data_IF_497739491282
#
_entry.id   IF_497739491282
#
_cell.length_a   1.000
_cell.length_b   1.000
_cell.length_c   1.000
_cell.angle_alpha   90.00
_cell.angle_beta   90.00
_cell.angle_gamma   90.00
#
_symmetry.space_group_name_H-M   'P 1'
#
loop_
_entity.id
_entity.type
_entity.pdbx_description
1 polymer ?
#
# COMPACT_ATOMS: atom_id res chain seq x y z
N UNK A 1 -62.29 -8.38 25.39
CA UNK A 1 -63.35 -7.63 24.84
C UNK A 1 -63.37 -7.33 23.32
N UNK A 2 -64.30 -8.33 23.11
CA UNK A 2 -65.19 -8.05 21.38
C UNK A 2 -64.30 -7.07 20.63
N UNK A 3 -63.79 -7.91 19.51
CA UNK A 3 -65.25 -8.51 18.15
C UNK A 3 -64.47 -9.04 17.33
N UNK A 4 -64.20 -10.68 17.25
CA UNK A 4 -65.08 -11.15 15.73
C UNK A 4 -65.37 -10.14 14.49
N UNK A 5 -65.10 -10.41 13.16
CA UNK A 5 -65.81 -11.56 12.12
C UNK A 5 -65.41 -12.08 11.15
N UNK A 6 -65.30 -13.44 10.11
CA UNK A 6 -65.72 -13.19 8.96
C UNK A 6 -65.22 -13.15 7.78
N UNK A 7 -64.30 -14.34 7.21
CA UNK A 7 -65.41 -15.19 5.83
C UNK A 7 -64.75 -14.02 4.33
N UNK A 8 -64.45 -14.69 3.52
CA UNK A 8 -65.05 -15.96 2.57
C UNK A 8 -63.83 -16.09 1.10
N UNK A 9 -63.26 -17.40 0.73
CA UNK A 9 -63.58 -17.40 -0.75
C UNK A 9 -63.34 -16.96 -1.39
N UNK A 10 -62.52 -17.01 -2.58
CA UNK A 10 -62.32 -17.43 -4.35
C UNK A 10 -60.90 -17.80 -4.22
N UNK A 11 -61.18 -19.62 -5.23
CA UNK A 11 -60.53 -20.18 -5.73
C UNK A 11 -60.87 -19.44 -7.36
N UNK A 12 -59.32 -19.03 -8.29
CA UNK A 12 -59.50 -19.00 -9.20
C UNK A 12 -58.64 -19.99 -10.02
N UNK A 13 -59.61 -20.99 -10.43
CA UNK A 13 -58.37 -22.27 -11.57
C UNK A 13 -58.63 -21.69 -12.48
N UNK A 14 -57.34 -21.54 -13.04
CA UNK A 14 -57.16 -21.10 -14.35
C UNK A 14 -56.80 -22.74 -15.46
N UNK A 15 -57.21 -23.01 -16.39
CA UNK A 15 -57.61 -23.70 -17.47
C UNK A 15 -56.33 -23.26 -18.38
N UNK A 16 -55.47 -24.27 -19.25
CA UNK A 16 -54.22 -24.31 -19.52
C UNK A 16 -54.86 -24.08 -21.09
N UNK A 17 -54.10 -23.56 -21.90
CA UNK A 17 -54.59 -22.91 -23.91
C UNK A 17 -53.56 -24.39 -24.18
N UNK A 18 -54.36 -24.32 -25.01
CA UNK A 18 -53.51 -25.69 -25.88
C UNK A 18 -52.41 -24.92 -26.76
N UNK A 19 -50.91 -24.79 -26.69
CA UNK A 19 -50.00 -23.70 -27.86
C UNK A 19 -50.47 -24.73 -29.00
N UNK A 20 -50.68 -24.16 -30.00
CA UNK A 20 -50.38 -24.75 -31.25
C UNK A 20 -49.37 -24.70 -31.42
N UNK A 21 -48.20 -25.44 -32.32
CA UNK A 21 -46.78 -25.74 -32.69
C UNK A 21 -46.76 -24.93 -34.06
N UNK A 22 -46.06 -23.52 -34.14
CA UNK A 22 -45.51 -23.11 -35.48
C UNK A 22 -44.55 -23.65 -36.08
N UNK A 23 -44.41 -24.19 -37.27
CA UNK A 23 -43.31 -25.08 -37.96
C UNK A 23 -41.81 -24.11 -38.00
N UNK A 24 -41.20 -25.20 -37.62
CA UNK A 24 -39.62 -25.30 -37.22
C UNK A 24 -39.12 -24.47 -38.40
N UNK A 25 -38.86 -23.19 -38.64
CA UNK A 25 -37.81 -23.04 -39.99
C UNK A 25 -36.29 -23.23 -39.19
N UNK A 26 -35.58 -24.18 -40.07
CA UNK A 26 -34.00 -23.93 -39.79
C UNK A 26 -33.41 -23.48 -40.10
N UNK A 27 -32.55 -23.31 -38.77
CA UNK A 27 -31.45 -22.04 -37.91
C UNK A 27 -30.03 -22.62 -38.36
N UNK A 28 -29.48 -21.81 -39.13
CA UNK A 28 -28.38 -21.96 -39.69
C UNK A 28 -26.72 -22.49 -38.18
N UNK A 29 -26.59 -23.23 -38.70
CA UNK A 29 -25.10 -23.69 -37.94
C UNK A 29 -24.77 -22.75 -36.98
N UNK A 30 -25.09 -22.92 -35.84
CA UNK A 30 -24.30 -22.71 -34.19
C UNK A 30 -22.97 -22.73 -34.30
N UNK A 31 -21.76 -21.73 -34.19
CA UNK A 31 -20.59 -22.54 -33.52
C UNK A 31 -20.78 -23.02 -32.45
N UNK A 32 -20.09 -24.33 -32.20
CA UNK A 32 -19.97 -24.71 -30.90
C UNK A 32 -19.28 -24.07 -29.73
N UNK A 33 -19.94 -23.59 -29.00
CA UNK A 33 -19.26 -22.89 -27.77
C UNK A 33 -19.12 -24.14 -26.51
N UNK A 34 -17.12 -23.90 -26.50
CA UNK A 34 -16.84 -24.78 -25.66
C UNK A 34 -17.09 -25.14 -23.81
N UNK A 35 -18.13 -26.01 -23.60
CA UNK A 35 -18.59 -26.34 -22.11
C UNK A 35 -18.09 -25.91 -21.06
N UNK A 36 -17.58 -25.13 -20.65
CA UNK A 36 -17.35 -25.20 -19.27
C UNK A 36 -17.27 -25.76 -18.39
N UNK A 37 -18.12 -26.82 -18.20
CA UNK A 37 -18.60 -27.63 -16.95
C UNK A 37 -17.76 -27.72 -15.73
N UNK A 38 -16.72 -26.59 -15.17
CA UNK A 38 -15.91 -26.49 -14.18
C UNK A 38 -17.24 -26.35 -12.91
N UNK A 39 -17.35 -27.60 -12.37
CA UNK A 39 -17.78 -27.90 -10.93
C UNK A 39 -17.46 -26.40 -10.34
N UNK A 40 -18.46 -25.29 -9.90
CA UNK A 40 -17.93 -24.00 -9.48
C UNK A 40 -17.72 -24.63 -7.68
N UNK A 41 -16.86 -24.81 -6.87
CA UNK A 41 -16.84 -24.68 -5.37
C UNK A 41 -17.38 -23.15 -5.27
N UNK A 42 -18.16 -23.46 -4.23
CA UNK A 42 -18.26 -21.58 -3.66
C UNK A 42 -17.19 -21.19 -2.70
N UNK A 43 -16.13 -20.61 -3.14
CA UNK A 43 -15.60 -19.38 -1.76
C UNK A 43 -15.98 -18.83 -1.38
N UNK A 44 -16.09 -19.27 -0.07
CA UNK A 44 -17.14 -18.60 1.25
C UNK A 44 -15.90 -17.31 1.43
N UNK A 45 -16.10 -16.52 1.78
CA UNK A 45 -15.72 -15.27 2.52
C UNK A 45 -14.85 -15.49 3.95
N UNK A 46 -14.55 -16.59 3.59
CA UNK A 46 -13.55 -17.17 5.46
C UNK A 46 -12.94 -18.21 5.05
N UNK A 47 -12.71 -18.72 3.67
CA UNK A 47 -12.03 -20.06 3.82
C UNK A 47 -10.89 -19.76 3.01
N UNK A 48 -10.20 -18.53 3.48
CA UNK A 48 -8.51 -18.52 3.20
C UNK A 48 -8.23 -18.70 4.18
N UNK A 49 -7.32 -20.29 4.24
CA UNK A 49 -6.67 -21.13 4.79
C UNK A 49 -5.57 -19.80 5.62
N UNK A 50 -5.31 -19.97 6.60
CA UNK A 50 -4.13 -19.88 7.75
C UNK A 50 -3.05 -20.01 7.10
N UNK A 51 -2.12 -19.31 6.71
CA UNK A 51 -0.95 -19.85 6.13
C UNK A 51 -0.16 -19.58 7.41
N UNK A 52 0.39 -20.54 8.19
CA UNK A 52 0.57 -19.74 9.52
C UNK A 52 1.93 -19.07 9.55
N UNK A 53 2.48 -18.60 8.43
CA UNK A 53 3.42 -17.64 8.07
C UNK A 53 2.91 -16.96 6.70
N UNK A 54 2.22 -15.54 6.96
CA UNK A 54 2.17 -14.32 6.06
C UNK A 54 3.66 -13.65 6.05
N UNK A 55 4.31 -14.06 4.85
CA UNK A 55 5.42 -13.19 4.89
C UNK A 55 5.70 -12.74 3.89
N UNK A 56 5.65 -11.22 3.76
CA UNK A 56 5.99 -10.82 2.25
C UNK A 56 7.65 -10.27 1.94
N UNK A 57 7.85 -10.51 0.51
CA UNK A 57 9.30 -10.03 0.41
C UNK A 57 9.46 -9.17 -0.84
N UNK A 58 9.77 -7.85 0.05
CA UNK A 58 9.97 -6.42 -0.74
C UNK A 58 11.09 -5.93 -0.91
N UNK A 59 11.34 -5.35 -2.24
CA UNK A 59 12.51 -4.53 -2.74
C UNK A 59 11.96 -3.29 -3.02
N UNK A 60 12.32 -2.08 -2.35
CA UNK A 60 12.12 -0.73 -3.05
C UNK A 60 13.30 -0.32 -3.37
N UNK A 61 13.60 0.81 -4.22
CA UNK A 61 14.76 1.79 -5.15
C UNK A 61 14.21 2.77 -4.92
N UNK A 62 14.71 4.01 -4.09
CA UNK A 62 14.04 5.72 -4.30
C UNK A 62 12.80 5.65 -3.64
N UNK A 63 12.26 5.29 -2.30
CA UNK A 63 10.87 5.03 -1.78
C UNK A 63 11.15 6.39 -0.42
N UNK A 64 10.01 6.81 -0.55
CA UNK A 64 9.79 7.63 0.60
C UNK A 64 8.92 6.86 1.55
N UNK A 65 9.68 6.57 2.95
CA UNK A 65 8.51 6.02 3.89
C UNK A 65 7.92 7.11 5.20
N UNK A 66 7.26 6.69 5.56
CA UNK A 66 6.65 7.41 6.37
C UNK A 66 6.18 6.72 7.96
N UNK A 67 6.90 6.77 9.33
CA UNK A 67 6.43 6.04 9.92
C UNK A 67 6.19 7.24 11.45
N UNK A 68 5.52 6.27 12.38
CA UNK A 68 5.22 6.83 13.54
C UNK A 68 4.61 7.93 13.24
N UNK A 69 3.11 7.71 12.90
CA UNK A 69 2.56 9.01 12.46
C UNK A 69 2.62 9.81 11.77
N UNK A 70 3.37 9.81 11.01
CA UNK A 70 4.07 10.76 9.73
C UNK A 70 5.23 11.16 10.03
N UNK A 71 5.56 11.07 11.31
CA UNK A 71 6.75 12.42 11.70
C UNK A 71 8.25 11.97 11.56
N UNK A 72 8.09 10.39 11.07
CA UNK A 72 9.25 10.03 11.06
C UNK A 72 9.64 9.97 9.35
N UNK A 73 9.75 10.64 9.04
CA UNK A 73 10.15 10.80 7.05
C UNK A 73 11.60 9.77 7.04
N UNK A 74 11.36 8.76 6.17
CA UNK A 74 12.67 7.91 5.92
C UNK A 74 12.94 7.92 4.41
N UNK A 75 13.54 8.32 3.78
CA UNK A 75 14.33 8.35 2.60
C UNK A 75 14.98 6.97 2.51
N UNK A 76 14.75 6.34 1.39
CA UNK A 76 15.34 4.84 1.17
C UNK A 76 16.06 4.68 -0.46
N UNK A 77 17.60 5.18 -0.40
CA UNK A 77 18.00 5.07 -1.86
C UNK A 77 17.69 3.79 -2.69
N UNK A 78 17.93 2.35 -1.22
CA UNK A 78 17.59 0.79 -1.67
C UNK A 78 17.56 0.46 -0.53
N UNK A 79 16.29 -0.65 -0.31
CA UNK A 79 15.94 -1.40 0.53
C UNK A 79 15.30 -2.93 0.27
N UNK A 80 15.81 -3.48 0.60
CA UNK A 80 14.78 -5.31 0.76
C UNK A 80 15.32 -5.63 2.59
N UNK A 81 12.95 -6.08 2.26
CA UNK A 81 12.66 -5.76 3.53
C UNK A 81 12.00 -7.32 3.64
N UNK A 82 11.73 -7.94 4.64
CA UNK A 82 10.26 -8.75 4.71
C UNK A 82 9.54 -8.26 5.96
N UNK A 83 8.27 -8.21 5.27
CA UNK A 83 6.89 -8.27 6.23
C UNK A 83 6.41 -9.17 6.69
N UNK A 84 6.72 -9.42 7.99
CA UNK A 84 5.95 -10.85 8.20
C UNK A 84 4.80 -10.08 9.41
N UNK A 85 3.79 -11.07 9.41
CA UNK A 85 2.27 -10.56 9.88
C UNK A 85 2.41 -10.53 11.38
N UNK A 86 1.89 -9.02 12.22
CA UNK A 86 1.55 -9.50 13.64
C UNK A 86 0.45 -10.55 13.90
N UNK A 87 -0.46 -10.67 13.34
CA UNK A 87 -1.50 -11.07 13.43
C UNK A 87 -1.94 -12.04 12.03
N UNK A 88 -1.61 -13.18 12.23
CA UNK A 88 -1.78 -14.14 11.61
C UNK A 88 -3.01 -14.57 10.77
N UNK A 89 -3.81 -14.88 11.52
CA UNK A 89 -5.28 -14.54 11.53
C UNK A 89 -6.03 -13.17 9.99
N UNK A 90 -5.61 -11.95 9.44
CA UNK A 90 -5.73 -11.20 8.93
C UNK A 90 -4.45 -11.19 8.05
N UNK A 91 -5.14 -10.40 6.27
CA UNK A 91 -4.03 -10.12 5.58
C UNK A 91 -3.10 -8.89 6.37
N UNK A 92 -1.83 -8.84 5.76
CA UNK A 92 -1.24 -7.64 6.13
C UNK A 92 -1.66 -6.87 5.65
N UNK A 93 -2.36 -5.44 6.42
CA UNK A 93 -2.37 -4.04 5.98
C UNK A 93 -0.77 -3.47 5.83
N UNK A 94 -0.42 -3.03 5.02
CA UNK A 94 0.44 -2.15 5.11
C UNK A 94 0.38 -0.88 5.71
N UNK A 95 -0.74 -0.40 5.70
CA UNK A 95 -0.94 1.28 5.54
C UNK A 95 -1.56 1.00 7.27
N UNK A 96 -1.92 -0.05 7.98
CA UNK A 96 -2.43 -0.25 9.53
C UNK A 96 -1.02 -0.40 10.27
N UNK A 97 -0.31 -0.83 9.76
CA UNK A 97 1.51 -0.80 10.72
C UNK A 97 1.14 -2.51 11.07
N UNK A 98 0.29 -3.16 11.26
CA UNK A 98 0.29 -4.60 11.52
C UNK A 98 1.27 -5.73 11.32
N UNK A 99 2.36 -5.19 11.19
CA UNK A 99 3.47 -6.22 10.82
C UNK A 99 4.85 -5.85 11.79
N UNK A 100 5.84 -7.33 11.63
CA UNK A 100 7.02 -7.07 12.08
C UNK A 100 8.10 -6.47 10.41
N UNK A 101 8.90 -5.65 10.52
CA UNK A 101 9.66 -5.19 9.09
C UNK A 101 10.62 -5.99 9.33
N UNK A 102 11.54 -6.74 8.66
CA UNK A 102 13.07 -7.56 8.99
C UNK A 102 13.57 -7.02 8.23
N UNK A 103 14.87 -5.53 7.77
CA UNK A 103 15.23 -5.60 7.21
C UNK A 103 16.88 -6.07 6.89
N UNK A 104 16.43 -6.49 5.76
CA UNK A 104 17.95 -7.28 5.05
C UNK A 104 18.82 -6.60 4.26
N UNK A 105 18.75 -5.62 4.34
CA UNK A 105 19.50 -4.97 3.36
C UNK A 105 19.05 -3.17 2.65
N UNK A 106 19.99 -2.16 2.96
CA UNK A 106 19.13 -1.14 2.79
C UNK A 106 19.95 0.40 2.80
N UNK A 107 20.06 0.93 2.37
CA UNK A 107 20.95 2.17 2.15
C UNK A 107 19.52 3.75 2.32
N UNK A 108 19.24 4.08 4.26
CA UNK A 108 18.58 4.63 4.47
C UNK A 108 18.79 6.27 4.85
N UNK A 109 17.98 7.10 4.22
CA UNK A 109 18.22 8.64 5.29
C UNK A 109 17.07 9.10 5.34
N UNK A 110 17.59 9.90 7.00
CA UNK A 110 16.76 10.78 7.63
C UNK A 110 17.13 11.88 7.33
N UNK A 111 15.94 13.33 7.57
CA UNK A 111 16.46 14.97 7.26
C UNK A 111 16.93 15.01 8.83
N UNK A 112 17.49 16.23 8.99
CA UNK A 112 17.25 16.71 10.67
C UNK A 112 15.92 17.79 11.35
N UNK A 113 15.00 17.65 10.18
CA UNK A 113 13.59 18.21 10.56
C UNK A 113 12.44 16.99 11.03
N UNK A 114 12.76 15.79 10.18
CA UNK A 114 12.53 14.62 10.48
C UNK A 114 13.07 13.77 11.96
N UNK A 115 14.39 14.41 11.96
CA UNK A 115 14.86 13.99 13.35
C UNK A 115 14.66 14.58 14.27
N UNK A 116 14.24 15.87 14.37
CA UNK A 116 13.63 16.69 15.29
C UNK A 116 12.18 16.31 15.83
N UNK A 117 11.64 16.43 14.59
CA UNK A 117 9.79 16.29 15.05
C UNK A 117 10.19 14.90 15.79
N UNK A 118 10.62 13.80 15.26
CA UNK A 118 10.86 12.57 15.89
C UNK A 118 11.20 12.22 17.55
N UNK A 119 12.26 13.11 18.10
CA UNK A 119 12.77 12.84 19.12
C UNK A 119 12.04 13.60 19.80
N UNK A 120 11.46 14.67 19.32
CA UNK A 120 10.28 15.83 20.78
C UNK A 120 9.16 15.02 20.63
N UNK A 121 8.38 14.16 19.53
CA UNK A 121 7.84 13.49 20.03
C UNK A 121 7.93 12.16 21.11
N UNK A 122 8.75 11.52 20.67
CA UNK A 122 9.17 10.65 21.53
C UNK A 122 9.53 11.00 23.42
N UNK A 123 10.35 12.27 23.28
CA UNK A 123 10.31 12.93 24.67
C UNK A 123 8.96 13.38 25.53
N UNK A 124 8.11 13.63 24.52
CA UNK A 124 6.77 14.81 25.10
C UNK A 124 6.04 13.01 25.52
N UNK A 125 5.88 12.36 24.62
CA UNK A 125 5.45 11.12 25.06
C UNK A 125 5.64 10.34 26.25
N UNK A 126 7.24 9.98 26.35
CA UNK A 126 7.34 9.54 27.98
C UNK A 126 7.37 10.17 28.86
N UNK A 127 6.98 11.55 28.89
CA UNK A 127 6.75 12.79 29.63
C UNK A 127 4.99 12.18 30.01
N UNK A 128 4.63 12.35 29.11
CA UNK A 128 2.97 12.57 29.22
C UNK A 128 2.82 10.95 29.89
N UNK A 129 3.60 9.89 29.93
CA UNK A 129 3.38 8.38 30.29
C UNK A 129 3.37 8.51 31.36
N UNK A 130 4.39 9.34 32.18
CA UNK A 130 4.67 9.81 33.58
C UNK A 130 3.79 11.13 33.99
N UNK A 131 2.39 11.12 33.61
CA UNK A 131 1.55 12.33 34.08
C UNK A 131 2.41 13.59 34.13
N UNK A 132 3.47 13.91 33.04
CA UNK A 132 3.96 15.67 33.52
C UNK A 132 4.14 16.09 31.87
N UNK A 133 4.94 17.12 31.98
CA UNK A 133 5.44 17.84 30.99
C UNK A 133 6.36 17.43 30.53
N UNK A 134 7.06 17.51 29.55
CA UNK A 134 8.16 17.42 28.40
C UNK A 134 9.68 18.47 29.70
N UNK A 135 10.28 17.77 30.18
CA UNK A 135 11.39 18.61 30.87
C UNK A 135 11.96 19.31 29.40
N UNK A 136 11.86 18.93 28.40
CA UNK A 136 12.84 19.86 27.34
C UNK A 136 12.10 20.36 26.02
N UNK A 137 12.00 21.63 25.71
CA UNK A 137 11.00 22.50 24.92
C UNK A 137 12.17 22.65 23.63
N UNK A 138 11.84 23.33 22.67
CA UNK A 138 12.51 23.71 21.26
C UNK A 138 13.92 23.11 20.80
N UNK A 139 13.56 22.43 20.77
CA UNK A 139 14.30 21.07 20.95
C UNK A 139 14.77 21.07 18.90
N UNK A 140 16.38 21.38 18.75
CA UNK A 140 16.50 20.92 17.46
C UNK A 140 17.75 19.94 17.29
N UNK A 141 17.87 19.26 16.32
CA UNK A 141 18.49 18.30 15.86
C UNK A 141 19.43 18.77 14.62
N UNK A 142 20.39 18.87 14.80
CA UNK A 142 21.64 19.14 13.39
C UNK A 142 22.06 18.32 13.15
N UNK A 143 22.44 17.31 11.67
CA UNK A 143 23.38 16.73 11.33
C UNK A 143 24.88 17.83 10.51
N UNK A 144 25.61 17.66 11.29
CA UNK A 144 26.83 18.49 10.81
C UNK A 144 27.85 17.51 9.90
N UNK A 145 28.57 18.32 9.12
CA UNK A 145 29.66 17.15 8.16
C UNK A 145 30.38 16.26 9.46
N UNK A 146 31.12 15.23 8.73
CA UNK A 146 31.96 14.33 9.61
C UNK A 146 31.37 13.93 10.75
N UNK A 147 30.14 13.21 10.30
CA UNK A 147 29.93 12.16 11.36
C UNK A 147 29.29 12.72 12.69
N UNK A 148 28.99 14.40 12.32
CA UNK A 148 28.51 15.07 13.60
C UNK A 148 27.56 15.31 13.77
N UNK A 149 26.58 14.83 15.50
CA UNK A 149 25.32 15.51 15.46
C UNK A 149 25.33 16.55 16.63
N UNK A 150 24.51 17.48 16.34
CA UNK A 150 24.24 18.88 17.30
C UNK A 150 23.13 18.72 17.52
N UNK A 151 22.58 19.00 18.81
CA UNK A 151 21.58 18.62 19.67
C UNK A 151 20.95 19.74 20.67
N UNK A 152 20.38 21.13 20.16
CA UNK A 152 20.06 22.22 20.98
C UNK A 152 18.64 22.06 21.59
N UNK A 153 18.38 22.73 22.63
CA UNK A 153 17.12 22.91 23.44
C UNK A 153 17.19 23.99 24.38
N UNK A 154 15.90 23.87 25.25
CA UNK A 154 15.57 24.49 26.45
C UNK A 154 15.34 23.13 27.38
N UNK A 155 16.20 23.01 28.67
CA UNK A 155 15.55 22.12 29.77
C UNK A 155 14.99 23.20 30.86
N UNK A 156 13.84 22.85 31.03
CA UNK A 156 13.05 22.96 32.72
C UNK A 156 14.30 22.49 33.96
N UNK A 157 15.02 23.79 34.62
CA UNK A 157 15.91 23.57 35.74
C UNK A 157 15.71 24.37 36.57
N UNK A 158 14.86 24.38 38.12
CA UNK A 158 15.06 24.86 39.11
C UNK A 158 13.61 26.21 38.67
N UNK A 159 12.77 25.69 38.03
CA UNK A 159 11.86 26.75 37.59
C UNK A 159 11.19 27.53 36.26
N UNK A 160 13.06 27.60 35.94
CA UNK A 160 13.79 28.50 34.93
C UNK A 160 13.91 27.32 33.47
N UNK A 161 13.93 27.68 32.22
CA UNK A 161 14.24 27.06 30.72
C UNK A 161 15.77 27.55 30.97
N UNK A 162 16.31 26.74 30.60
CA UNK A 162 17.94 26.96 31.14
C UNK A 162 18.26 26.53 29.23
N UNK A 163 18.66 27.25 28.21
CA UNK A 163 19.03 26.86 26.87
C UNK A 163 20.25 25.38 27.28
N UNK A 164 20.35 24.53 26.10
CA UNK A 164 21.63 23.81 26.57
C UNK A 164 21.66 23.70 24.55
N UNK A 165 23.23 22.75 24.48
CA UNK A 165 23.44 22.79 23.60
C UNK A 165 24.60 21.45 23.42
N UNK A 166 24.76 20.56 22.93
CA UNK A 166 25.17 19.26 22.92
C UNK A 166 25.98 19.03 21.88
N UNK A 167 26.96 18.44 21.17
CA UNK A 167 27.79 18.12 19.71
C UNK A 167 28.90 16.85 20.20
N UNK A 168 28.40 16.06 19.32
CA UNK A 168 28.98 14.62 19.95
C UNK A 168 29.06 14.01 18.54
N UNK A 169 30.02 12.92 18.46
CA UNK A 169 29.83 12.03 17.31
C UNK A 169 28.99 10.99 17.32
N UNK A 170 29.08 10.79 15.81
CA UNK A 170 28.07 9.45 15.90
C UNK A 170 29.02 8.05 15.15
N UNK A 171 28.53 6.75 15.42
CA UNK A 171 28.78 5.73 14.94
C UNK A 171 28.94 4.52 14.79
N UNK A 172 28.54 3.55 14.35
CA UNK A 172 27.56 2.74 14.45
C UNK A 172 28.78 1.67 15.05
N UNK A 173 27.88 0.85 16.18
CA UNK A 173 28.45 -0.23 16.95
C UNK A 173 28.47 -1.50 16.76
N UNK A 174 29.07 -2.44 17.32
CA UNK A 174 29.27 -3.34 16.94
C UNK A 174 28.67 -4.89 16.96
N UNK A 175 27.50 -4.57 17.43
CA UNK A 175 26.27 -5.30 17.52
C UNK A 175 25.01 -4.53 16.87
N UNK A 176 25.66 -3.76 15.88
CA UNK A 176 24.02 -2.92 15.03
C UNK A 176 23.67 -1.43 15.99
N UNK A 177 24.10 -1.21 16.89
CA UNK A 177 23.25 -0.44 17.88
C UNK A 177 24.10 1.09 16.95
N UNK A 178 23.28 2.13 17.06
CA UNK A 178 23.85 3.50 17.19
C UNK A 178 24.62 3.89 18.28
N UNK A 179 26.12 4.76 18.21
CA UNK A 179 26.45 5.03 19.32
C UNK A 179 26.30 6.53 19.34
N UNK A 180 26.18 7.55 19.94
CA UNK A 180 25.85 8.93 19.99
C UNK A 180 27.08 9.41 21.28
N UNK A 181 28.32 9.34 20.49
CA UNK A 181 29.51 10.16 21.93
C UNK A 181 29.74 11.11 21.86
N UNK A 182 29.51 11.97 23.28
CA UNK A 182 28.78 13.19 23.63
C UNK A 182 30.04 13.74 23.25
N UNK A 183 30.64 14.82 22.70
CA UNK A 183 31.77 15.73 22.85
C UNK A 183 31.00 17.07 23.85
N UNK A 184 31.19 18.25 23.22
CA UNK A 184 31.36 19.44 24.05
C UNK A 184 30.12 19.51 24.19
N UNK A 185 29.51 20.08 25.41
CA UNK A 185 28.16 20.51 26.01
C UNK A 185 27.98 21.69 26.27
N UNK A 186 27.22 22.51 26.70
CA UNK A 186 27.08 23.70 27.62
C UNK A 186 25.65 24.05 27.21
N UNK A 187 25.17 24.74 28.86
CA UNK A 187 24.51 24.87 29.20
C UNK A 187 24.43 26.38 29.84
N UNK A 188 23.03 27.08 29.50
CA UNK A 188 23.21 28.53 29.66
C UNK A 188 24.60 29.20 29.25
N UNK A 189 25.18 28.84 27.50
CA UNK A 189 26.71 29.39 27.60
C UNK A 189 27.53 29.11 28.08
N UNK A 190 27.63 28.33 29.37
CA UNK A 190 28.91 27.94 29.96
C UNK A 190 29.14 26.33 29.44
N UNK A 191 30.46 25.91 29.31
CA UNK A 191 30.69 24.39 29.20
C UNK A 191 30.57 23.51 30.38
N UNK A 192 29.97 22.87 30.29
CA UNK A 192 29.63 21.93 31.26
C UNK A 192 30.91 20.79 31.44
N UNK A 193 31.26 20.14 30.20
CA UNK A 193 32.41 19.39 30.14
C UNK A 193 33.34 19.11 30.87
N UNK A 194 34.03 20.66 31.49
CA UNK A 194 35.51 20.73 32.05
C UNK A 194 34.67 20.29 33.28
N UNK A 195 33.71 20.65 34.16
CA UNK A 195 33.25 20.40 35.57
C UNK A 195 32.72 18.93 35.27
N UNK A 196 31.64 18.54 34.66
CA UNK A 196 31.68 17.36 34.76
C UNK A 196 32.70 16.13 34.74
N UNK A 197 33.75 16.34 34.52
CA UNK A 197 35.04 15.75 33.90
C UNK A 197 36.01 16.03 35.79
N UNK A 198 35.65 17.14 36.20
CA UNK A 198 36.10 17.35 37.38
C UNK A 198 35.60 17.10 38.49
N UNK A 199 34.39 16.69 38.43
CA UNK A 199 33.78 15.94 39.16
C UNK A 199 33.67 14.73 38.96
N UNK A 200 33.86 13.96 37.91
CA UNK A 200 33.84 12.46 37.68
C UNK A 200 32.74 12.32 37.54
N UNK A 201 31.58 12.99 37.02
CA UNK A 201 30.40 12.88 36.49
C UNK A 201 30.28 12.58 34.89
N UNK A 202 29.54 11.28 34.44
CA UNK A 202 29.97 11.19 32.45
C UNK A 202 27.98 11.16 32.78
N UNK A 203 27.70 11.01 31.58
CA UNK A 203 26.29 10.79 30.64
C UNK A 203 25.52 9.64 31.72
N UNK A 204 26.44 8.47 31.77
CA UNK A 204 25.91 7.12 32.26
C UNK A 204 25.14 7.71 34.12
N UNK A 205 25.84 8.48 34.81
CA UNK A 205 25.61 8.86 36.21
C UNK A 205 24.62 9.54 35.93
N UNK A 206 24.31 10.46 34.89
CA UNK A 206 23.69 11.58 35.22
C UNK A 206 22.13 11.24 34.72
N UNK A 207 21.87 10.25 33.63
CA UNK A 207 20.94 10.02 33.22
C UNK A 207 20.37 8.48 33.83
N UNK A 208 21.29 7.85 33.90
CA UNK A 208 21.52 6.19 34.51
C UNK A 208 20.19 5.69 33.64
N UNK A 209 20.02 6.09 32.28
CA UNK A 209 19.42 5.12 31.46
C UNK A 209 20.25 3.50 31.27
N UNK A 210 20.16 2.79 32.39
CA UNK A 210 20.77 1.77 32.15
C UNK A 210 19.47 0.54 31.92
N UNK A 211 18.70 0.83 31.25
CA UNK A 211 17.68 -0.44 30.43
C UNK A 211 18.21 -0.69 28.99
N UNK A 212 18.94 -1.69 28.38
CA UNK A 212 19.12 -1.61 27.16
C UNK A 212 17.49 -2.41 27.05
N UNK A 213 17.02 -3.21 27.57
CA UNK A 213 15.55 -3.42 26.93
C UNK A 213 14.54 -2.45 26.31
N UNK A 214 15.09 -1.29 26.79
CA UNK A 214 14.17 -0.25 25.75
C UNK A 214 14.51 0.66 25.01
N UNK A 215 16.15 -0.68 24.43
CA UNK A 215 16.42 0.07 22.75
C UNK A 215 17.25 1.32 23.03
N UNK A 216 17.41 1.96 24.35
CA UNK A 216 18.24 3.23 24.42
C UNK A 216 18.90 2.62 25.90
N UNK A 217 20.21 3.16 25.95
CA UNK A 217 20.73 3.41 26.96
C UNK A 217 22.36 3.86 27.04
N UNK A 218 22.54 4.20 27.86
CA UNK A 218 23.95 4.46 28.31
C UNK A 218 25.58 3.92 28.67
N UNK A 219 26.09 4.69 27.96
CA UNK A 219 27.91 3.87 28.47
C UNK A 219 28.88 4.58 28.29
N UNK A 220 29.34 5.04 29.67
CA UNK A 220 30.58 6.22 29.88
C UNK A 220 29.91 7.47 29.54
N UNK A 221 30.70 7.65 28.55
CA UNK A 221 29.95 9.38 27.53
C UNK A 221 29.30 9.07 26.68
N UNK A 222 28.92 8.13 25.94
CA UNK A 222 27.86 7.62 25.13
C UNK A 222 26.42 7.25 25.15
N UNK A 223 25.64 7.92 24.04
CA UNK A 223 24.00 7.39 24.07
C UNK A 223 24.27 5.82 23.29
N UNK A 224 23.80 5.03 23.34
CA UNK A 224 23.77 4.14 22.38
C UNK A 224 22.27 3.81 22.17
N UNK A 225 21.51 3.77 20.95
CA UNK A 225 20.31 3.20 20.37
C UNK A 225 20.33 1.97 19.53
N UNK A 226 19.78 1.22 20.01
CA UNK A 226 18.84 -0.46 18.69
C UNK A 226 17.95 0.35 18.34
N UNK A 227 17.77 0.45 17.32
CA UNK A 227 16.90 1.69 16.17
C UNK A 227 15.53 0.57 15.82
N UNK A 228 15.99 -0.99 15.81
CA UNK A 228 14.25 -1.14 15.85
C UNK A 228 14.36 -1.55 17.10
N UNK A 229 14.69 -2.02 18.32
CA UNK A 229 14.09 -1.91 19.51
C UNK A 229 13.14 -0.64 19.76
N UNK A 230 13.87 0.25 19.69
CA UNK A 230 13.37 1.65 20.04
C UNK A 230 12.30 1.93 19.29
N UNK A 231 11.97 1.81 17.80
CA UNK A 231 10.98 1.86 17.10
C UNK A 231 9.74 0.57 17.59
N UNK A 232 10.33 -0.54 17.43
CA UNK A 232 9.31 -1.61 17.93
C UNK A 232 8.50 -1.54 19.30
N UNK A 233 8.94 -0.53 20.31
CA UNK A 233 8.30 -0.37 21.17
C UNK A 233 7.57 1.40 21.31
N UNK A 234 7.39 1.76 20.56
CA UNK A 234 6.63 2.85 20.38
C UNK A 234 5.17 2.08 19.54
N UNK A 235 3.90 2.12 20.34
CA UNK A 235 2.52 2.13 20.12
C UNK A 235 1.77 2.60 18.77
N UNK A 236 1.65 1.88 18.16
CA UNK A 236 0.92 1.94 16.53
C UNK A 236 2.46 2.11 15.50
N UNK A 237 3.43 1.53 15.84
CA UNK A 237 4.66 1.14 14.83
C UNK A 237 4.95 -0.12 14.71
N UNK A 238 5.36 -0.55 13.36
CA UNK A 238 5.90 -1.93 13.19
C UNK A 238 6.94 -2.56 14.07
N UNK A 239 6.89 -3.76 14.48
CA UNK A 239 7.88 -4.30 14.67
C UNK A 239 9.16 -4.21 14.04
N UNK A 240 10.43 -3.72 14.33
CA UNK A 240 11.93 -3.46 13.41
C UNK A 240 12.54 -4.71 13.82
N UNK A 241 13.37 -5.04 12.71
CA UNK A 241 14.56 -5.37 12.76
C UNK A 241 15.38 -5.55 11.95
N UNK A 242 16.49 -4.91 12.26
CA UNK A 242 17.36 -4.30 11.40
C UNK A 242 18.90 -3.91 12.47
N UNK A 243 20.27 -4.05 10.93
CA UNK A 243 21.25 -4.02 11.67
C UNK A 243 21.93 -3.03 10.87
N UNK A 244 22.59 -1.95 12.19
CA UNK A 244 22.96 -1.01 11.37
C UNK A 244 24.68 -0.87 11.50
N UNK A 245 24.85 -0.94 10.17
CA UNK A 245 26.25 -1.13 9.69
C UNK A 245 27.70 0.04 9.38
N UNK A 246 26.65 0.93 8.99
CA UNK A 246 27.11 2.46 8.67
C UNK A 246 26.82 3.00 8.70
N UNK A 247 27.18 4.35 9.35
CA UNK A 247 26.80 5.54 9.70
C UNK A 247 27.25 6.81 9.05
N UNK A 248 26.64 7.85 8.29
CA UNK A 248 27.51 9.17 8.02
C UNK A 248 26.07 10.43 7.96
N UNK A 249 26.84 11.18 8.81
CA UNK A 249 26.03 12.49 8.66
C UNK A 249 26.69 13.73 7.37
N UNK A 250 25.98 13.82 6.63
CA UNK A 250 25.98 15.42 5.44
C UNK A 250 25.37 16.43 5.96
N UNK A 251 25.38 17.59 5.40
CA UNK A 251 24.66 19.01 6.13
C UNK A 251 22.81 18.55 6.03
N UNK A 252 21.98 18.81 7.05
CA UNK A 252 21.34 18.25 7.15
C UNK A 252 20.46 16.60 7.03
N UNK A 253 21.44 15.61 6.69
CA UNK A 253 21.16 14.27 6.39
C UNK A 253 21.96 13.43 7.34
N UNK A 254 21.09 12.04 7.82
CA UNK A 254 21.78 11.17 8.67
C UNK A 254 21.65 9.99 7.40
N UNK A 255 22.80 9.55 7.12
CA UNK A 255 22.85 8.13 6.34
C UNK A 255 23.30 6.73 7.45
N UNK A 256 22.27 5.71 6.74
CA UNK A 256 22.21 4.76 7.30
C UNK A 256 22.29 3.34 6.37
N UNK A 257 23.48 2.55 6.89
CA UNK A 257 23.40 1.27 6.11
C UNK A 257 22.99 0.75 6.50
N UNK A 258 22.04 -0.18 6.41
CA UNK A 258 22.21 -1.06 7.23
C UNK A 258 22.15 -2.62 6.63
N UNK A 259 22.42 -4.14 7.00
CA UNK A 259 22.34 -4.94 6.38
C UNK A 259 22.60 -6.55 7.75
N UNK A 260 22.12 -7.53 6.94
CA UNK A 260 22.21 -8.82 8.19
C UNK A 260 23.77 -9.45 8.18
N UNK A 261 24.06 -8.99 7.17
CA UNK A 261 26.17 -8.64 6.78
C UNK A 261 26.26 -8.10 6.54
N UNK A 262 27.56 -8.39 6.22
CA UNK A 262 28.61 -6.60 5.95
C UNK A 262 28.14 -7.24 4.04
N UNK A 263 28.25 -7.94 3.42
CA UNK A 263 27.80 -8.42 2.19
C UNK A 263 26.41 -7.89 1.55
N UNK A 264 24.98 -7.81 2.70
CA UNK A 264 24.14 -6.88 2.67
C UNK A 264 24.31 -5.45 2.39
N UNK A 265 25.28 -4.94 3.53
CA UNK A 265 25.27 -3.58 3.68
C UNK A 265 26.16 -3.56 2.28
N UNK A 266 27.23 -4.12 1.95
CA UNK A 266 27.44 -3.49 0.74
C UNK A 266 26.78 -3.54 -0.53
N UNK A 267 25.74 -4.81 -0.50
CA UNK A 267 24.89 -4.51 -1.65
C UNK A 267 23.80 -3.41 -1.73
N UNK A 268 23.45 -3.15 -0.21
CA UNK A 268 22.85 -1.80 -0.29
C UNK A 268 23.27 -0.28 -1.15
N UNK A 269 24.49 -0.44 -0.53
CA UNK A 269 25.57 0.93 -1.23
C UNK A 269 25.86 0.26 -2.80
N UNK A 270 25.75 -0.93 -3.75
CA UNK A 270 26.04 -1.32 -4.68
C UNK A 270 24.64 -0.30 -5.45
N UNK A 271 23.59 -0.80 -4.84
CA UNK A 271 21.92 -0.68 -5.46
C UNK A 271 21.77 0.49 -5.85
N UNK A 272 22.39 1.44 -4.85
CA UNK A 272 22.44 2.67 -4.32
C UNK A 272 22.44 3.62 -5.69
N UNK A 273 23.53 3.51 -5.84
CA UNK A 273 24.34 4.24 -7.53
C UNK A 273 23.82 3.43 -8.23
N UNK A 274 22.63 1.94 -8.51
CA UNK A 274 22.00 1.85 -10.09
C UNK A 274 21.24 3.03 -10.10
N UNK A 275 21.42 3.24 -11.38
CA UNK A 275 20.40 4.56 -12.07
C UNK A 275 19.22 3.57 -12.93
N UNK A 276 18.38 3.04 -11.90
CA UNK A 276 17.27 3.00 -12.25
C UNK A 276 16.00 3.63 -11.86
N UNK A 277 14.26 3.64 -11.90
CA UNK A 277 13.43 4.22 -11.75
C UNK A 277 13.14 3.80 -10.63
N UNK A 278 12.28 4.89 -9.80
CA UNK A 278 12.04 4.26 -8.85
C UNK A 278 11.21 3.24 -8.72
N UNK A 279 10.99 2.42 -7.63
CA UNK A 279 10.17 0.78 -7.60
C UNK A 279 9.67 0.80 -6.11
N UNK A 280 8.70 -0.67 -6.54
CA UNK A 280 8.41 -1.14 -4.78
C UNK A 280 8.02 -2.22 -5.64
N UNK A 281 9.07 -3.20 -5.44
CA UNK A 281 8.50 -5.50 -6.11
C UNK A 281 8.21 -5.58 -4.60
N UNK A 282 7.16 -6.58 -4.75
CA UNK A 282 6.51 -7.15 -3.87
C UNK A 282 6.33 -8.75 -3.81
N UNK A 283 6.52 -9.61 -3.32
CA UNK A 283 6.30 -11.07 -4.06
C UNK A 283 6.32 -12.00 -2.78
N UNK A 284 5.78 -12.57 -3.13
CA UNK A 284 5.01 -13.76 -1.99
C UNK A 284 4.08 -13.00 -0.71
N UNK A 285 3.33 -13.86 0.04
CA UNK A 285 2.14 -13.40 1.07
C UNK A 285 1.22 -13.56 0.72
N UNK A 286 0.31 -12.24 1.47
CA UNK A 286 -0.92 -11.95 1.17
C UNK A 286 -0.94 -10.48 1.61
N UNK A 287 -1.19 -9.26 0.98
CA UNK A 287 -1.65 -8.03 1.40
C UNK A 287 -2.44 -6.93 1.07
N UNK A 288 -2.83 -6.37 1.41
CA UNK A 288 -3.78 -5.31 1.14
C UNK A 288 -3.23 -3.88 0.46
N UNK A 289 -2.74 -3.60 -1.07
CA UNK A 289 -1.98 -2.39 -1.45
C UNK A 289 -2.75 -1.58 -2.41
N UNK A 290 -3.53 -0.28 -1.95
CA UNK A 290 -3.92 0.45 -3.00
C UNK A 290 -5.17 0.01 -2.86
N UNK A 291 -5.87 -0.99 -2.36
CA UNK A 291 -7.07 -1.16 -2.34
C UNK A 291 -7.54 -2.75 -3.27
N UNK A 292 -6.60 -3.37 -3.90
CA UNK A 292 -6.29 -4.20 -4.17
C UNK A 292 -5.56 -5.78 -2.80
N UNK A 293 -6.85 -6.82 -2.71
CA UNK A 293 -5.77 -7.72 -2.14
C UNK A 293 -5.14 -8.71 -3.20
N UNK A 294 -3.87 -8.82 -2.43
CA UNK A 294 -2.89 -9.50 -3.35
C UNK A 294 -2.96 -10.84 -2.51
N UNK A 295 -2.88 -12.12 -3.45
CA UNK A 295 -2.40 -13.51 -2.62
C UNK A 295 -1.42 -14.49 -3.58
N UNK A 296 -0.02 -14.62 -2.56
CA UNK A 296 1.23 -15.21 -3.31
C UNK A 296 0.96 -14.86 -4.69
N UNK A 297 1.32 -13.45 -4.53
CA UNK A 297 1.36 -12.47 -6.05
C UNK A 297 2.77 -12.35 -5.98
N UNK A 298 3.33 -11.43 -7.23
CA UNK A 298 3.76 -10.60 -7.66
C UNK A 298 3.78 -9.37 -7.90
N UNK A 299 4.17 -8.70 -7.24
CA UNK A 299 3.67 -6.90 -7.84
C UNK A 299 5.13 -5.90 -7.85
N UNK A 300 4.47 -5.34 -8.94
CA UNK A 300 5.89 -4.36 -9.09
C UNK A 300 5.00 -2.55 -8.97
N UNK A 301 5.62 -1.58 -8.37
CA UNK A 301 4.92 -0.37 -8.51
C UNK A 301 6.17 0.09 -9.10
N UNK A 302 5.53 0.86 -9.98
CA UNK A 302 6.75 1.84 -10.40
C UNK A 302 6.37 3.26 -10.60
N UNK A 303 7.39 4.21 -9.92
CA UNK A 303 7.03 5.79 -10.28
C UNK A 303 7.59 5.89 -11.71
N UNK A 304 5.83 6.88 -12.67
CA UNK A 304 6.10 7.18 -13.77
C UNK A 304 6.50 8.78 -13.64
N UNK A 305 6.73 9.40 -12.51
CA UNK A 305 7.31 10.91 -12.61
C UNK A 305 8.58 10.62 -12.67
N UNK A 306 9.52 11.46 -13.40
CA UNK A 306 11.01 11.21 -13.26
C UNK A 306 11.45 12.09 -12.47
N UNK A 307 12.48 11.40 -11.10
CA UNK A 307 13.24 12.55 -10.47
C UNK A 307 12.80 12.77 -8.97
N UNK A 308 12.09 12.14 -8.52
CA UNK A 308 10.93 11.94 -7.09
C UNK A 308 11.25 10.61 -6.51
N UNK A 309 11.21 10.75 -5.51
CA UNK A 309 11.00 9.57 -4.45
C UNK A 309 9.89 8.87 -5.04
N UNK A 310 9.26 7.24 -5.14
CA UNK A 310 8.18 7.01 -4.94
C UNK A 310 7.49 7.10 -3.27
N UNK A 311 6.11 7.80 -3.33
CA UNK A 311 5.58 7.67 -1.68
C UNK A 311 4.70 6.92 -1.86
N UNK A 312 4.79 5.97 -1.82
CA UNK A 312 3.53 4.84 -1.46
C UNK A 312 2.18 5.56 -1.09
N UNK A 313 2.33 6.52 -0.30
CA UNK A 313 0.62 7.40 0.86
C UNK A 313 0.56 8.39 0.14
N UNK A 314 0.94 9.14 -1.55
CA UNK A 314 0.45 10.00 -1.69
C UNK A 314 0.14 10.37 -2.82
N UNK A 315 -0.93 10.83 -2.50
CA UNK A 315 -2.30 11.07 -3.26
C UNK A 315 -1.92 12.01 -4.75
N UNK A 316 -2.06 11.40 -5.72
CA UNK A 316 -0.95 12.72 -7.38
C UNK A 316 -0.23 12.16 -7.79
N UNK A 317 0.59 11.06 -7.60
CA UNK A 317 1.49 10.28 -8.36
C UNK A 317 0.92 9.66 -9.12
N UNK A 318 1.32 9.74 -10.61
CA UNK A 318 1.01 8.76 -11.59
C UNK A 318 2.14 7.48 -11.33
N UNK A 319 1.78 6.14 -10.93
CA UNK A 319 2.24 5.05 -10.35
C UNK A 319 1.41 4.15 -11.58
N UNK A 320 2.49 2.83 -11.65
CA UNK A 320 2.01 1.73 -12.65
C UNK A 320 2.33 0.77 -11.68
N UNK A 321 1.44 0.28 -11.20
CA UNK A 321 1.14 -1.34 -10.86
C UNK A 321 0.99 -2.50 -11.63
N UNK A 322 1.80 -3.28 -11.50
CA UNK A 322 2.21 -4.54 -12.45
C UNK A 322 1.83 -5.95 -11.66
N UNK A 323 0.77 -6.56 -11.72
CA UNK A 323 1.00 -7.29 -11.23
C UNK A 323 1.33 -8.95 -12.42
N UNK A 324 2.13 -9.26 -11.80
CA UNK A 324 2.90 -10.87 -12.38
C UNK A 324 2.02 -12.10 -12.37
N UNK A 325 1.75 -12.18 -11.01
CA UNK A 325 1.41 -13.41 -10.99
C UNK A 325 0.50 -13.15 -9.44
N UNK A 326 -0.47 -14.77 -9.56
CA UNK A 326 -1.32 -14.34 -8.36
C UNK A 326 -2.73 -14.09 -8.26
N UNK A 327 -2.93 -14.12 -7.00
CA UNK A 327 -4.65 -14.09 -6.73
C UNK A 327 -4.67 -12.14 -6.74
N UNK A 328 -5.61 -11.95 -6.86
CA UNK A 328 -5.76 -10.33 -7.12
C UNK A 328 -7.25 -9.97 -7.10
N UNK A 329 -7.46 -9.97 -5.42
CA UNK A 329 -8.97 -9.29 -5.22
C UNK A 329 -9.43 -7.81 -5.24
N UNK A 330 -10.06 -7.21 -6.00
CA UNK A 330 -10.21 -6.20 -6.35
C UNK A 330 -12.06 -5.92 -5.31
N UNK A 331 -11.90 -4.97 -4.96
CA UNK A 331 -12.80 -4.37 -4.00
C UNK A 331 -14.19 -3.73 -5.00
N UNK A 332 -15.40 -4.46 -4.94
CA UNK A 332 -16.36 -3.82 -5.58
C UNK A 332 -16.55 -2.15 -6.38
N UNK A 333 -16.50 -1.74 -5.11
CA UNK A 333 -16.45 0.09 -4.84
C UNK A 333 -15.21 0.41 -5.75
N UNK A 334 -13.90 -0.09 -5.40
CA UNK A 334 -12.73 0.10 -6.60
C UNK A 334 -12.61 -0.22 -7.90
N UNK A 335 -13.15 -1.55 -8.56
CA UNK A 335 -13.20 -1.87 -9.55
C UNK A 335 -14.52 -0.82 -10.19
N UNK A 336 -15.76 -0.69 -9.47
CA UNK A 336 -16.47 0.75 -9.94
C UNK A 336 -15.67 2.15 -10.41
N UNK A 337 -14.72 2.46 -10.00
CA UNK A 337 -14.51 3.65 -10.00
C UNK A 337 -12.97 3.29 -10.78
N UNK A 338 -12.42 2.43 -11.00
CA UNK A 338 -11.74 2.01 -12.15
C UNK A 338 -12.28 1.87 -13.61
N UNK A 339 -13.72 1.27 -13.34
CA UNK A 339 -14.15 1.09 -14.81
C UNK A 339 -15.11 2.75 -15.24
N UNK A 340 -15.27 3.55 -13.96
CA UNK A 340 -15.67 4.84 -14.66
C UNK A 340 -14.16 5.85 -14.84
N UNK A 341 -13.57 5.63 -14.82
CA UNK A 341 -12.06 6.58 -14.92
C UNK A 341 -11.79 5.87 -16.14
N UNK A 342 -12.05 4.33 -16.72
CA UNK A 342 -11.65 4.05 -18.04
C UNK A 342 -12.73 4.18 -19.52
N UNK A 343 -13.38 4.15 -18.51
CA UNK A 343 -15.16 4.99 -19.48
C UNK A 343 -15.39 6.32 -19.73
N UNK A 344 -14.84 7.10 -19.91
CA UNK A 344 -15.11 8.30 -20.72
C UNK A 344 -16.71 8.62 -21.31
N UNK A 345 -17.04 10.14 -21.11
CA UNK A 345 -17.72 11.03 -22.10
C UNK A 345 -17.25 11.20 -23.44
N UNK A 346 -17.85 10.61 -24.39
CA UNK A 346 -17.40 11.16 -25.68
C UNK A 346 -18.68 11.68 -26.45
N UNK A 347 -18.38 12.83 -27.41
CA UNK A 347 -19.61 13.33 -28.26
C UNK A 347 -20.88 12.94 -28.35
N UNK A 348 -20.61 11.54 -28.66
CA UNK A 348 -21.85 10.40 -29.02
C UNK A 348 -22.47 9.85 -27.61
N UNK A 349 -21.62 9.99 -26.55
CA UNK A 349 -22.34 9.16 -25.32
C UNK A 349 -21.63 10.26 -24.19
N UNK A 350 -22.96 10.59 -23.41
CA UNK A 350 -23.10 11.40 -22.54
C UNK A 350 -23.53 11.34 -21.04
N UNK A 351 -23.37 11.70 -19.62
CA UNK A 351 -24.03 11.75 -18.58
C UNK A 351 -23.95 9.75 -18.31
N UNK A 352 -22.66 9.89 -18.45
CA UNK A 352 -22.18 7.99 -18.06
C UNK A 352 -22.95 8.04 -16.57
N UNK A 353 -23.38 6.82 -16.27
CA UNK A 353 -23.34 6.54 -14.88
C UNK A 353 -23.37 4.65 -15.14
N UNK A 354 -22.66 4.07 -14.21
CA UNK A 354 -22.05 2.43 -14.25
C UNK A 354 -22.32 2.14 -12.68
N UNK A 355 -22.60 0.88 -12.71
CA UNK A 355 -23.23 0.36 -11.26
C UNK A 355 -22.86 -1.18 -11.21
N UNK A 356 -22.01 -1.51 -10.36
CA UNK A 356 -21.44 -3.09 -10.19
C UNK A 356 -22.21 -4.24 -10.13
N UNK A 357 -22.12 -5.36 -11.33
CA UNK A 357 -23.71 -6.42 -10.52
C UNK A 357 -22.67 -7.80 -10.58
N UNK A 358 -23.74 -8.89 -10.06
CA UNK A 358 -23.22 -10.10 -9.84
C UNK A 358 -21.65 -10.18 -11.03
N UNK A 359 -22.39 -10.59 -12.19
CA UNK A 359 -21.51 -11.06 -13.49
C UNK A 359 -21.64 -10.30 -14.40
N UNK A 360 -21.00 -8.70 -14.16
CA UNK A 360 -20.82 -7.52 -14.92
C UNK A 360 -20.98 -6.35 -14.51
N UNK A 361 -21.84 -5.15 -15.43
CA UNK A 361 -22.17 -3.84 -14.29
C UNK A 361 -23.33 -3.90 -15.15
N UNK A 362 -23.56 -2.69 -14.54
CA UNK A 362 -24.77 -1.94 -15.57
C UNK A 362 -24.16 -0.19 -16.07
N UNK A 363 -24.43 -0.22 -17.07
CA UNK A 363 -24.58 0.98 -17.55
C UNK A 363 -25.63 1.72 -18.27
N UNK A 364 -25.73 2.98 -17.77
CA UNK A 364 -26.44 3.79 -18.18
C UNK A 364 -25.96 5.21 -18.66
N UNK A 365 -26.82 5.65 -20.01
CA UNK A 365 -26.37 7.46 -19.98
C UNK A 365 -26.79 7.66 -21.60
N UNK A 366 -26.65 8.80 -22.06
CA UNK A 366 -27.47 9.52 -23.24
C UNK A 366 -26.61 9.17 -24.62
N UNK A 367 -26.81 8.18 -25.36
CA UNK A 367 -26.71 8.41 -26.66
C UNK A 367 -27.06 10.05 -27.82
N UNK A 368 -25.90 10.77 -28.31
CA UNK A 368 -26.41 11.90 -28.75
C UNK A 368 -26.98 12.76 -28.26
N UNK A 369 -26.42 12.77 -26.77
CA UNK A 369 -26.50 14.22 -25.55
C UNK A 369 -28.29 13.82 -25.39
N UNK A 370 -29.26 13.16 -26.22
CA UNK A 370 -30.39 12.99 -26.15
C UNK A 370 -30.96 11.35 -25.68
N UNK A 371 -30.80 10.63 -26.38
CA UNK A 371 -31.40 9.27 -26.69
C UNK A 371 -31.32 8.37 -25.22
N UNK A 372 -31.51 8.47 -23.93
CA UNK A 372 -31.19 7.62 -22.94
C UNK A 372 -31.46 6.09 -23.35
N UNK A 373 -29.56 5.43 -23.05
CA UNK A 373 -29.45 4.49 -23.24
C UNK A 373 -29.27 3.35 -21.91
N UNK A 374 -29.00 1.98 -22.17
CA UNK A 374 -29.21 1.54 -20.62
C UNK A 374 -28.79 -0.05 -21.85
N UNK A 375 -27.53 -0.64 -20.83
CA UNK A 375 -27.11 -1.74 -21.03
C UNK A 375 -26.56 -2.53 -19.94
N UNK A 376 -26.31 -3.97 -19.74
CA UNK A 376 -25.36 -4.32 -18.92
C UNK A 376 -24.11 -4.65 -19.97
N UNK A 377 -22.74 -4.48 -18.97
CA UNK A 377 -21.21 -5.12 -19.60
C UNK A 377 -20.86 -6.17 -18.44
N UNK A 378 -20.90 -7.45 -19.75
CA UNK A 378 -20.53 -8.76 -19.57
C UNK A 378 -19.10 -8.26 -18.95
N UNK A 379 -18.15 -9.07 -18.02
CA UNK A 379 -16.55 -9.01 -18.48
C UNK A 379 -16.53 -10.35 -18.30
N UNK A 380 -15.30 -10.58 -19.18
CA UNK A 380 -14.56 -11.74 -19.54
C UNK A 380 -12.82 -11.31 -19.42
N UNK A 381 -12.29 -12.57 -20.51
CA UNK A 381 -11.06 -12.12 -20.95
C UNK A 381 -10.95 -12.15 -22.34
N UNK A 382 -9.20 -12.22 -22.87
CA UNK A 382 -9.64 -12.62 -24.21
C UNK A 382 -8.57 -14.02 -24.29
N UNK A 383 -8.18 -14.52 -25.51
CA UNK A 383 -7.13 -15.23 -25.47
C UNK A 383 -5.91 -15.21 -24.61
N UNK A 384 -5.26 -13.40 -25.15
CA UNK A 384 -4.68 -13.01 -25.38
C UNK A 384 -4.25 -12.76 -23.36
N UNK A 385 -5.51 -13.04 -22.50
CA UNK A 385 -5.69 -12.62 -20.53
C UNK A 385 -5.95 -11.25 -20.79
N UNK A 386 -6.44 -10.13 -21.72
CA UNK A 386 -6.80 -9.10 -21.73
C UNK A 386 -7.96 -9.28 -20.59
N UNK A 387 -8.70 -8.22 -19.60
CA UNK A 387 -9.87 -8.08 -19.32
C UNK A 387 -10.75 -7.38 -20.47
N UNK A 388 -12.06 -8.04 -20.73
CA UNK A 388 -12.85 -7.50 -22.05
C UNK A 388 -14.21 -7.27 -21.61
N UNK A 389 -14.56 -6.31 -21.98
CA UNK A 389 -15.69 -5.76 -21.90
C UNK A 389 -16.73 -5.88 -22.73
N UNK A 390 -17.90 -6.63 -22.67
CA UNK A 390 -19.00 -6.67 -23.83
C UNK A 390 -20.71 -6.26 -23.69
N UNK A 391 -20.90 -5.37 -24.00
CA UNK A 391 -22.22 -4.83 -23.93
C UNK A 391 -23.32 -6.10 -24.53
N UNK A 392 -24.44 -6.34 -23.40
CA UNK A 392 -25.34 -7.34 -23.61
C UNK A 392 -26.75 -6.97 -23.45
N UNK A 393 -27.60 -7.01 -24.18
CA UNK A 393 -28.85 -6.32 -24.29
C UNK A 393 -29.00 -4.83 -24.19
N UNK A 394 -28.45 -3.90 -25.21
CA UNK A 394 -28.53 -2.78 -25.02
C UNK A 394 -29.67 -2.01 -25.17
N UNK A 395 -30.00 -0.98 -24.93
CA UNK A 395 -31.27 -0.80 -24.95
C UNK A 395 -31.97 0.93 -24.87
N UNK A 396 -32.50 1.37 -26.22
CA UNK A 396 -32.99 3.04 -25.89
C UNK A 396 -34.01 3.10 -25.09
N UNK A 397 -34.38 3.92 -24.45
CA UNK A 397 -35.74 4.50 -23.83
C UNK A 397 -35.65 3.64 -22.87
N UNK A 398 -34.82 2.45 -22.60
CA UNK A 398 -35.11 1.65 -21.93
C UNK A 398 -36.19 0.34 -22.17
N UNK A 399 -36.33 0.59 -23.75
CA UNK A 399 -37.27 -0.49 -23.99
C UNK A 399 -37.34 -0.88 -25.25
N UNK A 400 -36.38 -0.12 -26.31
CA UNK A 400 -36.56 -0.50 -27.79
C UNK A 400 -34.93 -1.21 -27.52
N UNK A 401 -34.35 -2.48 -28.05
CA UNK A 401 -33.45 -2.76 -28.21
C UNK A 401 -32.73 -2.39 -29.40
N UNK A 402 -31.52 -2.31 -29.37
CA UNK A 402 -29.98 -1.65 -29.74
C UNK A 402 -29.77 -2.70 -30.73
N UNK A 403 -29.07 -2.98 -31.84
CA UNK A 403 -28.62 -3.72 -33.09
C UNK A 403 -27.09 -3.62 -32.11
N UNK A 404 -26.40 -4.92 -31.53
CA UNK A 404 -25.72 -5.23 -30.85
C UNK A 404 -24.39 -4.79 -31.20
N UNK A 405 -24.26 -4.81 -32.62
CA UNK A 405 -23.20 -4.10 -33.46
C UNK A 405 -22.84 -2.46 -33.18
N UNK A 406 -24.33 -1.94 -33.36
CA UNK A 406 -23.99 -0.03 -33.56
C UNK A 406 -23.51 0.04 -31.71
N UNK A 407 -23.99 -0.81 -31.06
CA UNK A 407 -23.31 -0.19 -29.73
C UNK A 407 -22.16 -0.65 -29.23
N UNK A 408 -21.69 -1.21 -29.70
CA UNK A 408 -20.63 -2.20 -29.64
C UNK A 408 -19.01 -1.09 -30.05
N UNK A 409 -19.39 -0.96 -31.29
CA UNK A 409 -18.80 0.21 -31.78
C UNK A 409 -18.58 1.71 -31.26
N UNK A 410 -19.90 1.46 -30.51
CA UNK A 410 -20.04 3.45 -29.70
C UNK A 410 -19.15 2.93 -28.10
N UNK A 411 -19.45 2.01 -27.15
CA UNK A 411 -18.70 1.42 -26.41
C UNK A 411 -17.62 1.29 -26.60
N UNK A 412 -16.51 0.28 -27.92
CA UNK A 412 -15.26 0.90 -28.24
C UNK A 412 -14.68 2.59 -27.66
N UNK A 413 -15.43 2.99 -28.55
CA UNK A 413 -14.98 4.39 -28.68
C UNK A 413 -15.28 5.14 -27.14
N UNK A 414 -15.63 4.76 -26.04
CA UNK A 414 -15.92 4.58 -24.44
C UNK A 414 -14.79 5.15 -23.98
N UNK A 415 -13.97 3.85 -24.25
CA UNK A 415 -12.97 3.48 -23.07
C UNK A 415 -11.70 3.49 -23.54
N UNK A 416 -11.14 4.85 -23.01
CA UNK A 416 -10.08 5.79 -22.96
C UNK A 416 -8.76 4.84 -23.62
N UNK A 417 -8.89 3.48 -23.39
CA UNK A 417 -6.99 2.65 -23.28
C UNK A 417 -7.74 1.01 -23.73
N UNK A 418 -8.61 1.12 -24.80
CA UNK A 418 -9.52 -0.41 -25.24
C UNK A 418 -8.69 -0.41 -26.69
N UNK A 419 -8.66 -1.69 -26.90
CA UNK A 419 -8.53 -2.52 -28.42
C UNK A 419 -10.11 -3.03 -28.65
N UNK A 420 -10.53 -3.07 -29.98
CA UNK A 420 -11.65 -3.36 -30.45
C UNK A 420 -11.67 -5.17 -30.17
N UNK A 421 -12.22 -5.82 -29.77
CA UNK A 421 -12.35 -7.32 -29.84
C UNK A 421 -13.84 -7.89 -29.63
N UNK A 422 -14.02 -8.70 -30.82
CA UNK A 422 -14.78 -8.84 -30.95
C UNK A 422 -16.57 -7.83 -30.81
N UNK A 423 -17.34 -8.03 -29.99
CA UNK A 423 -18.16 -6.99 -30.35
C UNK A 423 -18.07 -6.36 -28.44
N UNK A 424 -16.62 -6.64 -28.09
CA UNK A 424 -16.52 -5.83 -27.32
C UNK A 424 -15.16 -5.00 -27.18
N UNK A 425 -14.55 -4.69 -26.14
CA UNK A 425 -13.59 -3.86 -25.74
C UNK A 425 -12.35 -4.60 -24.59
N UNK A 426 -11.09 -5.07 -25.40
CA UNK A 426 -10.19 -5.51 -24.62
C UNK A 426 -9.35 -4.58 -23.92
N UNK A 427 -8.89 -4.71 -22.67
CA UNK A 427 -8.20 -3.48 -22.32
C UNK A 427 -6.87 -4.30 -21.59
N UNK A 428 -5.93 -3.18 -21.99
CA UNK A 428 -4.15 -4.01 -21.31
C UNK A 428 -4.01 -3.49 -19.64
N UNK A 429 -4.70 -2.87 -19.34
CA UNK A 429 -4.98 -2.01 -18.01
C UNK A 429 -6.15 -1.24 -17.25
N UNK A 430 -6.19 -1.12 -16.42
CA UNK A 430 -7.09 0.05 -15.51
C UNK A 430 -6.34 0.88 -14.85
N UNK A 431 -6.84 2.68 -15.08
CA UNK A 431 -6.29 3.76 -14.42
C UNK A 431 -4.52 3.25 -14.13
N UNK A 432 -3.88 3.07 -14.98
CA UNK A 432 -2.48 2.47 -14.68
C UNK A 432 -1.85 1.68 -14.11
N UNK A 433 -3.03 0.60 -13.65
CA UNK A 433 -2.61 -0.53 -13.02
C UNK A 433 -2.73 -2.03 -14.29
N UNK A 434 -1.47 -2.60 -14.46
CA UNK A 434 -1.22 -3.67 -15.60
C UNK A 434 -1.73 -5.11 -14.74
N UNK A 435 -2.81 -5.66 -14.79
CA UNK A 435 -3.34 -7.02 -14.07
C UNK A 435 -2.56 -7.88 -14.65
N UNK A 436 -1.80 -7.62 -15.54
CA UNK A 436 -0.95 -9.08 -16.51
C UNK A 436 -2.06 -9.87 -17.23
N UNK A 437 -1.34 -11.24 -17.23
CA UNK A 437 -2.33 -12.12 -17.86
C UNK A 437 -3.81 -12.96 -17.20
N UNK A 438 -4.29 -12.46 -17.26
CA UNK A 438 -5.56 -12.90 -16.61
C UNK A 438 -6.11 -14.29 -16.95
N UNK A 439 -5.79 -15.46 -16.02
CA UNK A 439 -6.09 -16.46 -15.98
C UNK A 439 -8.16 -16.75 -16.29
N UNK A 440 -8.28 -16.24 -14.75
CA UNK A 440 -9.56 -16.22 -14.48
C UNK A 440 -9.87 -14.71 -13.95
N UNK A 441 -11.31 -14.61 -14.39
CA UNK A 441 -12.35 -13.61 -13.60
C UNK A 441 -13.49 -13.52 -12.86
N UNK A 442 -13.72 -13.52 -11.51
CA UNK A 442 -15.03 -14.19 -10.82
C UNK A 442 -14.99 -13.33 -10.21
N UNK A 443 -16.77 -12.59 -10.27
CA UNK A 443 -17.33 -11.45 -9.16
C UNK A 443 -17.47 -12.77 -7.90
N UNK A 444 -17.56 -12.37 -7.02
CA UNK A 444 -17.31 -12.80 -5.40
C UNK A 444 -17.72 -12.09 -4.16
N UNK A 445 -18.42 -12.35 -3.00
CA UNK A 445 -18.75 -11.45 -1.75
C UNK A 445 -18.25 -10.35 -1.91
N UNK A 446 -18.64 -9.36 -2.93
CA UNK A 446 -17.92 -8.00 -2.91
C UNK A 446 -16.69 -7.54 -3.67
N UNK A 447 -16.14 -8.84 -4.31
CA UNK A 447 -14.69 -8.46 -4.94
C UNK A 447 -14.73 -9.45 -6.65
N UNK A 448 -14.31 -8.31 -7.07
CA UNK A 448 -13.98 -9.02 -8.86
C UNK A 448 -12.14 -9.88 -7.94
N UNK A 449 -12.10 -11.05 -8.47
CA UNK A 449 -10.70 -11.96 -7.93
C UNK A 449 -10.26 -12.41 -9.72
N UNK A 450 -9.54 -11.77 -10.11
CA UNK A 450 -8.38 -11.99 -10.55
C UNK A 450 -7.09 -12.91 -10.78
N UNK A 451 -7.09 -14.26 -11.70
CA UNK A 451 -6.05 -14.96 -11.13
C UNK A 451 -4.91 -14.51 -12.29
N UNK A 452 -4.10 -14.23 -12.16
CA UNK A 452 -3.37 -13.36 -12.76
C UNK A 452 -1.72 -14.62 -13.05
N UNK A 453 -1.06 -15.14 -14.34
CA UNK A 453 -0.44 -16.14 -14.40
C UNK A 453 1.12 -15.42 -15.55
N UNK A 454 1.89 -16.56 -15.72
CA UNK A 454 2.72 -16.04 -16.86
C UNK A 454 2.07 -16.40 -18.20
N UNK A 455 2.20 -15.57 -19.07
CA UNK A 455 1.56 -15.36 -20.57
C UNK A 455 2.30 -16.88 -20.95
N UNK A 456 1.22 -17.94 -21.37
CA UNK A 456 1.96 -18.96 -22.23
C UNK A 456 2.49 -18.74 -23.41
N UNK A 457 4.07 -19.90 -23.24
CA UNK A 457 4.91 -19.85 -23.68
C UNK A 457 4.62 -19.82 -25.23
N UNK A 458 4.65 -19.21 -26.50
CA UNK A 458 4.21 -19.53 -27.89
C UNK A 458 4.78 -20.90 -28.27
N UNK A 459 4.25 -22.29 -27.97
CA UNK A 459 4.72 -23.43 -28.67
C UNK A 459 5.29 -23.34 -30.27
#
# INVERSE_FOLDING_TARGET
MYVNSVSTLSQIQFRPVPVQQAPQRAVAAAIPRPASNLAYSPYTSDSWKTTQNNTIQAQGKNVGLRLLDKTLGLKADYIEASFTDKTPENPIDIEEVDFNLHVRSGAVSVSDVDATLTVEKLLNRSAASKGKASPVKDLRVAFDANNQIRVEGKVKALGMNLPFAVKGSVSAGNAGEIRYDLGKAKVAGMPVNGLMSVMGLNLDKLLKLRNPSEGYYTSGNSLVLNLGQTISQLDGAPGMDLTVRDISTHLGRLNLVVGDTPEDAARALREKQAKEPAFVKATAGHAYIDGFFVKNGAINIYDLTPGSPLNLNYQGEEKSIQVKSGFVGITDWRFEELIKDEIGETEDFTEIDTNLKKDGAHLQGKLLGAIPVSMNLQFDRTDTGKIMFTPVSPKAFGFIPLPSGFVGSKVQKLVKTGTPYGNGVAIDGMSGIDLGYVKQLVHQNGYIVLESGEKPQAN
#
